data_IF_120138945356
#
_entry.id   IF_120138945356
#
_cell.length_a   1.000
_cell.length_b   1.000
_cell.length_c   1.000
_cell.angle_alpha   90.00
_cell.angle_beta   90.00
_cell.angle_gamma   90.00
#
_symmetry.space_group_name_H-M   'P 1'
#
loop_
_entity.id
_entity.type
_entity.pdbx_description
1 polymer ?
#
# COMPACT_ATOMS: atom_id res chain seq x y z
N UNK A 1 -4.40 4.98 -8.42
CA UNK A 1 -4.48 3.21 -8.52
C UNK A 1 -5.75 3.05 -8.10
N UNK A 2 -6.08 2.35 -8.92
CA UNK A 2 -7.84 1.64 -8.90
C UNK A 2 -7.80 0.21 -8.90
N UNK A 3 -8.58 0.08 -7.47
CA UNK A 3 -8.93 -1.70 -7.23
C UNK A 3 -7.98 -2.21 -7.73
N UNK A 4 -6.55 -2.21 -7.52
CA UNK A 4 -5.72 -3.39 -7.72
C UNK A 4 -5.36 -4.30 -6.80
N UNK A 5 -5.20 -5.40 -6.60
CA UNK A 5 -4.39 -6.68 -5.68
C UNK A 5 -3.33 -6.47 -5.13
N UNK A 6 -2.65 -6.10 -5.94
CA UNK A 6 -1.26 -5.38 -5.34
C UNK A 6 -0.96 -4.18 -6.08
N UNK A 7 -0.95 -2.74 -5.36
CA UNK A 7 -0.66 -1.63 -6.10
C UNK A 7 0.64 -1.03 -6.30
N UNK A 8 1.37 -1.82 -5.58
CA UNK A 8 2.95 -1.85 -5.71
C UNK A 8 2.90 -3.36 -5.89
N UNK A 9 4.07 -3.96 -6.43
CA UNK A 9 5.50 -4.95 -6.48
C UNK A 9 6.56 -4.82 -6.19
N UNK A 10 6.68 -4.79 -4.84
CA UNK A 10 8.36 -4.44 -4.33
C UNK A 10 9.39 -5.93 -4.53
N UNK A 11 10.48 -5.32 -5.64
CA UNK A 11 11.66 -6.25 -5.45
C UNK A 11 12.89 -5.81 -4.48
N UNK A 12 13.52 -6.49 -3.99
CA UNK A 12 14.39 -5.62 -3.39
C UNK A 12 15.83 -5.07 -3.68
N UNK A 13 15.27 -4.85 -4.90
CA UNK A 13 16.19 -4.16 -5.62
C UNK A 13 15.98 -2.78 -5.72
N UNK A 14 16.93 -1.31 -4.94
CA UNK A 14 16.55 -0.17 -5.33
C UNK A 14 15.36 0.39 -5.81
N UNK A 15 14.54 0.94 -5.27
CA UNK A 15 13.27 1.64 -6.05
C UNK A 15 13.65 3.08 -5.88
N UNK A 16 13.61 3.83 -6.86
CA UNK A 16 13.87 5.08 -6.53
C UNK A 16 13.10 5.54 -6.96
N UNK A 17 11.79 4.98 -7.49
CA UNK A 17 10.23 5.79 -7.39
C UNK A 17 10.13 6.63 -6.68
N UNK A 18 9.67 8.00 -6.39
CA UNK A 18 9.05 9.09 -5.74
C UNK A 18 7.65 8.23 -5.54
N UNK A 19 6.41 8.41 -4.53
CA UNK A 19 5.07 8.05 -4.90
C UNK A 19 4.49 9.73 -3.96
N UNK A 20 4.06 10.22 -4.94
CA UNK A 20 3.42 12.03 -3.99
C UNK A 20 1.94 11.95 -5.03
N UNK A 21 1.30 12.14 -4.57
CA UNK A 21 -0.49 13.01 -5.35
C UNK A 21 -1.34 11.95 -5.77
N UNK A 22 -0.79 11.14 -5.53
CA UNK A 22 -1.89 9.57 -6.48
C UNK A 22 -2.93 9.50 -5.51
N UNK A 23 -3.91 9.20 -6.25
CA UNK A 23 -5.21 8.76 -5.51
C UNK A 23 -5.20 7.00 -5.45
N UNK A 24 -5.55 6.82 -4.33
CA UNK A 24 -5.44 5.13 -3.85
C UNK A 24 -6.73 4.56 -3.67
N UNK A 25 -7.63 3.61 -4.20
CA UNK A 25 -9.01 3.32 -4.00
C UNK A 25 -9.04 2.96 -2.56
N UNK A 26 -7.84 2.60 -2.13
CA UNK A 26 -8.46 1.43 -0.97
C UNK A 26 -7.51 2.61 0.32
N UNK A 27 -7.08 3.99 0.29
CA UNK A 27 -6.58 4.77 0.82
C UNK A 27 -7.77 5.42 1.78
N UNK A 28 -8.02 5.19 3.34
CA UNK A 28 -9.25 5.66 4.00
C UNK A 28 -8.54 6.64 5.22
N UNK A 29 -7.61 7.80 4.95
CA UNK A 29 -7.02 8.66 5.93
C UNK A 29 -7.94 9.21 5.71
N UNK A 30 -7.76 10.70 6.49
CA UNK A 30 -8.67 12.00 6.70
C UNK A 30 -7.53 13.25 6.41
N UNK A 31 -8.90 13.87 6.06
CA UNK A 31 -8.45 15.48 5.30
C UNK A 31 -8.90 16.34 6.40
N UNK A 32 -8.43 17.18 7.26
CA UNK A 32 -9.15 17.81 8.10
C UNK A 32 -8.92 19.19 7.78
N UNK A 33 -8.19 19.88 7.11
CA UNK A 33 -7.62 21.49 6.82
C UNK A 33 -8.52 21.50 5.60
N UNK A 34 -9.12 20.44 4.38
CA UNK A 34 -10.14 20.22 3.42
C UNK A 34 -9.41 20.53 2.04
N UNK A 35 -8.28 20.55 2.13
CA UNK A 35 -7.10 20.96 0.77
C UNK A 35 -7.12 20.01 -0.46
N UNK A 36 -7.76 18.40 -0.05
CA UNK A 36 -8.27 17.44 -0.90
C UNK A 36 -6.61 16.70 -0.91
N UNK A 37 -5.65 16.48 0.21
CA UNK A 37 -4.88 15.73 0.18
C UNK A 37 -5.37 14.86 1.30
N UNK A 38 -4.38 14.03 1.55
CA UNK A 38 -4.54 13.02 3.05
C UNK A 38 -3.55 13.55 4.09
N UNK A 39 -4.49 13.47 5.11
CA UNK A 39 -3.08 14.16 6.43
C UNK A 39 -2.36 13.02 6.53
N UNK A 40 -2.95 11.75 6.21
CA UNK A 40 -1.93 10.22 6.87
C UNK A 40 -1.70 9.67 5.59
N UNK A 41 0.16 9.66 5.49
CA UNK A 41 0.89 8.92 4.71
C UNK A 41 0.29 8.14 4.28
N UNK A 42 0.15 7.36 2.43
CA UNK A 42 -0.40 5.97 2.38
C UNK A 42 1.06 4.92 1.96
N UNK A 43 0.92 3.99 2.35
CA UNK A 43 1.84 2.90 2.04
C UNK A 43 1.53 1.92 0.87
N UNK A 44 1.48 1.86 -0.25
CA UNK A 44 0.91 1.26 -1.16
C UNK A 44 1.82 -0.12 -1.71
N UNK A 45 2.49 -0.60 -0.91
CA UNK A 45 2.72 -1.82 -0.85
C UNK A 45 2.86 -3.00 0.58
N UNK A 46 2.01 -3.89 -0.32
CA UNK A 46 1.70 -4.79 0.96
C UNK A 46 2.60 -6.16 1.14
N UNK A 47 2.73 -6.71 2.37
CA UNK A 47 3.57 -7.57 2.28
C UNK A 47 3.22 -8.77 1.61
N UNK A 48 1.97 -9.26 1.18
CA UNK A 48 1.75 -9.89 0.70
C UNK A 48 2.13 -10.61 -0.69
N UNK A 49 2.30 -8.90 -1.06
CA UNK A 49 2.84 -8.79 -2.70
C UNK A 49 4.77 -9.45 -2.57
N UNK A 50 5.51 -9.45 -1.37
CA UNK A 50 6.90 -9.90 -1.34
C UNK A 50 6.85 -11.74 -0.99
N UNK A 51 5.46 -12.03 -0.79
CA UNK A 51 5.35 -13.33 -0.40
C UNK A 51 5.00 -14.05 -1.77
N UNK A 52 3.93 -13.22 -2.39
CA UNK A 52 3.99 -14.59 -3.39
C UNK A 52 5.00 -14.09 -4.33
N UNK A 53 6.05 -12.69 -4.93
CA UNK A 53 7.17 -13.17 -5.41
C UNK A 53 8.14 -13.76 -5.14
N UNK A 54 8.23 -14.42 -3.63
CA UNK A 54 9.16 -15.28 -3.79
C UNK A 54 8.13 -16.85 -3.39
N UNK A 55 7.36 -17.40 -3.13
CA UNK A 55 6.42 -18.34 -3.18
C UNK A 55 4.88 -18.23 -3.63
N UNK A 56 4.99 -18.22 -5.39
CA UNK A 56 4.09 -17.88 -6.32
C UNK A 56 2.80 -18.50 -6.02
N UNK A 57 2.48 -19.63 -5.52
CA UNK A 57 1.80 -20.86 -4.64
C UNK A 57 0.66 -20.31 -4.04
N UNK A 58 1.23 -19.85 -3.11
CA UNK A 58 0.99 -19.18 -2.06
C UNK A 58 -0.13 -18.03 -2.08
N UNK A 59 -0.41 -17.41 -3.76
CA UNK A 59 -1.58 -16.57 -4.48
C UNK A 59 -2.52 -16.88 -3.93
N UNK A 60 -3.24 -18.69 -3.56
CA UNK A 60 -4.60 -18.82 -3.57
C UNK A 60 -5.05 -18.49 -2.28
N UNK A 61 -4.12 -17.71 -1.16
CA UNK A 61 -4.44 -17.10 -0.26
C UNK A 61 -5.03 -16.00 0.02
N UNK A 62 -4.79 -15.04 -1.72
CA UNK A 62 -4.67 -13.45 -1.45
C UNK A 62 -5.78 -13.06 -0.85
N UNK A 63 -7.15 -13.73 -0.95
CA UNK A 63 -8.61 -13.50 0.18
C UNK A 63 -8.49 -14.09 0.88
N UNK A 64 -8.06 -14.60 1.41
CA UNK A 64 -7.92 -15.55 2.94
C UNK A 64 -7.87 -14.54 3.76
N UNK A 65 -8.85 -15.36 5.38
CA UNK A 65 -8.88 -14.07 6.09
C UNK A 65 -7.47 -14.32 6.96
N UNK A 66 -6.68 -15.45 6.70
CA UNK A 66 -4.95 -15.29 7.02
C UNK A 66 -4.42 -14.05 6.85
N UNK A 67 -4.80 -13.99 5.58
CA UNK A 67 -3.67 -12.62 4.71
C UNK A 67 -4.38 -10.98 5.26
N UNK A 68 -5.44 -11.22 5.60
CA UNK A 68 -6.52 -10.43 6.53
C UNK A 68 -5.44 -10.14 7.77
N UNK A 69 -5.45 -10.85 8.77
CA UNK A 69 -4.63 -10.99 9.90
C UNK A 69 -2.97 -10.32 9.86
N UNK A 70 -2.40 -11.14 8.57
CA UNK A 70 -1.30 -10.71 8.14
C UNK A 70 -1.12 -8.83 7.77
N UNK A 71 -1.77 -8.79 7.28
CA UNK A 71 -1.87 -6.82 6.82
C UNK A 71 -1.78 -5.96 7.74
N UNK A 72 -3.01 -6.70 8.62
CA UNK A 72 -3.39 -6.35 9.79
C UNK A 72 -2.21 -5.75 10.84
N UNK A 73 -1.65 -6.76 11.05
CA UNK A 73 0.11 -6.82 12.13
C UNK A 73 1.30 -5.88 11.59
N UNK A 74 0.84 -5.63 10.13
CA UNK A 74 1.77 -4.98 9.53
C UNK A 74 1.05 -3.42 9.63
N UNK A 75 0.27 -2.88 9.65
CA UNK A 75 -0.28 -1.81 9.67
C UNK A 75 0.02 -1.37 11.28
N UNK A 76 -0.02 -2.39 12.60
CA UNK A 76 0.19 -1.89 13.80
C UNK A 76 1.48 -1.97 14.01
N UNK A 77 2.39 -3.46 13.36
CA UNK A 77 3.77 -3.25 13.92
C UNK A 77 4.55 -3.97 12.31
N UNK A 78 5.08 -2.46 11.61
CA UNK A 78 5.76 -2.50 10.46
C UNK A 78 6.85 -2.96 10.55
N UNK A 79 7.37 -4.42 10.50
CA UNK A 79 8.66 -5.33 10.56
C UNK A 79 9.10 -5.72 8.82
N UNK A 80 8.39 -5.69 7.78
CA UNK A 80 9.09 -6.02 6.41
C UNK A 80 8.68 -5.32 5.38
N UNK A 81 7.57 -4.11 5.58
CA UNK A 81 7.82 -3.25 4.33
C UNK A 81 8.60 -1.79 4.59
N UNK A 82 9.36 -2.02 3.73
CA UNK A 82 10.65 -0.86 3.62
C UNK A 82 10.04 0.49 4.00
N UNK A 83 10.58 1.62 4.51
CA UNK A 83 10.09 2.96 5.13
C UNK A 83 9.83 3.63 3.40
N UNK A 84 11.09 3.70 2.58
CA UNK A 84 11.32 4.41 1.36
C UNK A 84 9.75 4.16 0.37
N UNK A 85 8.81 3.29 0.65
CA UNK A 85 7.60 2.67 0.02
C UNK A 85 6.87 3.75 0.54
N UNK A 86 6.55 5.27 0.66
CA UNK A 86 5.30 5.87 0.97
C UNK A 86 4.96 7.04 0.17
N UNK A 87 3.51 7.70 -0.08
CA UNK A 87 3.09 8.56 -0.13
C UNK A 87 2.20 9.54 0.52
N UNK A 88 3.43 10.61 0.66
CA UNK A 88 3.29 11.65 1.68
C UNK A 88 2.29 12.49 1.54
N UNK A 89 1.95 12.48 0.46
CA UNK A 89 0.53 13.29 -0.03
C UNK A 89 -0.89 12.71 -1.22
N UNK A 90 -1.32 11.58 0.05
CA UNK A 90 -2.65 10.71 -1.22
C UNK A 90 -3.35 11.77 -1.56
N UNK A 91 -3.60 11.86 -2.35
CA UNK A 91 -5.04 12.18 -2.69
C UNK A 91 -6.45 11.54 -2.31
N UNK A 92 -7.00 12.73 -1.85
CA UNK A 92 -8.62 12.17 -1.23
C UNK A 92 -10.01 11.96 -2.53
N UNK A 93 -9.44 12.46 -3.42
CA UNK A 93 -10.39 11.98 -4.56
C UNK A 93 -9.39 11.95 -6.09
N UNK A 94 -9.56 11.35 -6.87
CA UNK A 94 -9.53 11.06 -8.58
C UNK A 94 -9.21 12.63 -9.14
N UNK A 95 -8.00 12.75 -9.18
CA UNK A 95 -8.19 13.75 -10.66
C UNK A 95 -8.72 13.44 -11.91
N UNK A 96 -9.43 14.68 -12.19
CA UNK A 96 -10.26 14.76 -13.30
C UNK A 96 -9.51 14.19 -14.60
#
# INVERSE_FOLDING_TARGET
FLYNSFDISYNSKLNDNVFEKNYWSNYTGYDLDKDGIGDVPYRPVKLFSYVVNRTPETIILLRSMFMDIIDFSEKVSPVFTPDNLLDAMPLMKRSK
#
